data_IF_187460655296
#
_entry.id   IF_187460655296
#
_cell.length_a   1.000
_cell.length_b   1.000
_cell.length_c   1.000
_cell.angle_alpha   90.00
_cell.angle_beta   90.00
_cell.angle_gamma   90.00
#
_symmetry.space_group_name_H-M   'P 1'
#
loop_
_entity.id
_entity.type
_entity.pdbx_description
1 polymer ?
#
# COMPACT_ATOMS: atom_id res chain seq x y z
N UNK A 1 2.09 -12.06 -16.06
CA UNK A 1 2.89 -13.65 -16.34
C UNK A 1 2.26 -13.66 -17.44
N UNK A 2 0.84 -14.80 -16.85
CA UNK A 2 0.09 -15.20 -17.72
C UNK A 2 -0.28 -14.64 -18.92
N UNK A 3 -0.97 -13.31 -19.06
CA UNK A 3 -1.59 -12.49 -20.44
C UNK A 3 -0.28 -12.51 -20.79
N UNK A 4 0.90 -12.42 -21.17
CA UNK A 4 1.99 -11.86 -22.03
C UNK A 4 2.24 -13.44 -22.33
N UNK A 5 2.39 -14.79 -21.77
CA UNK A 5 2.58 -15.87 -22.39
C UNK A 5 1.41 -16.45 -22.95
N UNK A 6 0.14 -16.15 -22.94
CA UNK A 6 -1.06 -16.39 -23.44
C UNK A 6 -1.08 -15.99 -24.80
N UNK A 7 -0.88 -14.48 -24.61
CA UNK A 7 -1.54 -13.23 -25.61
C UNK A 7 -0.11 -12.35 -26.44
N UNK A 8 0.81 -12.54 -25.62
CA UNK A 8 1.99 -11.88 -26.60
C UNK A 8 1.82 -10.01 -26.06
N UNK A 9 1.11 -9.95 -24.71
CA UNK A 9 0.71 -8.89 -24.16
C UNK A 9 0.60 -8.86 -22.88
N UNK A 10 0.99 -8.01 -21.81
CA UNK A 10 0.40 -7.62 -20.19
C UNK A 10 -0.60 -7.11 -20.50
N UNK A 11 -1.63 -7.26 -19.93
CA UNK A 11 -2.95 -6.71 -19.88
C UNK A 11 -3.06 -5.82 -18.77
N UNK A 12 -3.81 -4.79 -18.45
CA UNK A 12 -4.22 -3.56 -17.12
C UNK A 12 -5.11 -4.75 -16.19
N UNK A 13 -4.29 -4.51 -15.34
CA UNK A 13 -5.15 -5.16 -13.94
C UNK A 13 -6.09 -4.20 -13.39
N UNK A 14 -7.54 -4.45 -13.02
CA UNK A 14 -8.09 -4.20 -11.98
C UNK A 14 -8.49 -4.93 -11.05
N UNK A 15 -8.09 -4.10 -10.01
CA UNK A 15 -7.81 -5.12 -8.30
C UNK A 15 -9.43 -4.45 -7.83
N UNK A 16 -10.95 -5.25 -8.28
CA UNK A 16 -11.92 -4.44 -7.37
C UNK A 16 -12.02 -4.72 -5.83
N UNK A 17 -11.32 -5.48 -5.05
CA UNK A 17 -11.39 -6.48 -3.94
C UNK A 17 -10.22 -6.25 -3.47
N UNK A 18 -9.37 -5.44 -2.26
CA UNK A 18 -8.20 -6.21 -1.68
C UNK A 18 -8.40 -5.86 -0.31
N UNK A 19 -7.37 -7.08 0.46
CA UNK A 19 -7.47 -6.42 2.00
C UNK A 19 -8.52 -7.43 2.62
N UNK A 20 -9.06 -7.60 3.79
CA UNK A 20 -9.68 -8.75 4.63
C UNK A 20 -10.48 -8.16 5.71
N UNK A 21 -11.20 -9.45 6.39
CA UNK A 21 -11.82 -8.86 7.18
C UNK A 21 -11.21 -9.62 8.63
N UNK A 22 -11.20 -9.06 10.11
CA UNK A 22 -10.59 -9.69 10.94
C UNK A 22 -11.86 -10.19 11.77
N UNK A 23 -11.60 -11.52 11.74
CA UNK A 23 -12.70 -12.15 12.83
C UNK A 23 -12.96 -12.51 14.24
N UNK A 24 -11.67 -12.20 14.37
CA UNK A 24 -11.05 -12.57 16.36
C UNK A 24 -11.98 -12.22 17.05
N UNK A 25 -13.16 -11.08 16.79
CA UNK A 25 -14.16 -10.99 17.50
C UNK A 25 -15.63 -12.16 17.12
N UNK A 26 -16.80 -12.40 17.72
CA UNK A 26 -17.79 -12.29 18.02
C UNK A 26 -18.50 -11.16 17.91
N UNK A 27 -18.90 -10.87 16.63
CA UNK A 27 -19.83 -9.69 16.15
C UNK A 27 -19.14 -9.04 15.18
N UNK A 28 -19.64 -7.81 15.20
CA UNK A 28 -19.10 -6.11 14.88
C UNK A 28 -18.12 -5.90 16.20
N UNK A 29 -17.04 -5.78 15.66
CA UNK A 29 -16.39 -4.65 16.88
C UNK A 29 -15.79 -3.51 16.41
N UNK A 30 -15.48 -2.55 17.15
CA UNK A 30 -15.01 -1.33 16.23
C UNK A 30 -13.05 -1.39 15.87
N UNK A 31 -12.64 -1.69 16.72
CA UNK A 31 -11.31 -1.83 16.68
C UNK A 31 -11.04 -3.20 15.72
N UNK A 32 -11.48 -4.42 15.82
CA UNK A 32 -11.32 -5.32 15.17
C UNK A 32 -11.77 -4.86 13.44
N UNK A 33 -12.46 -4.37 13.42
CA UNK A 33 -13.21 -3.85 12.25
C UNK A 33 -11.87 -2.66 11.62
N UNK A 34 -11.31 -2.27 12.35
CA UNK A 34 -10.35 -1.04 11.71
C UNK A 34 -8.95 -1.93 11.25
N UNK A 35 -8.57 -3.30 12.47
CA UNK A 35 -7.18 -3.78 12.01
C UNK A 35 -6.60 -4.25 10.64
N UNK A 36 -7.98 -4.48 10.31
CA UNK A 36 -7.75 -4.65 8.56
C UNK A 36 -6.91 -3.52 7.45
N UNK A 37 -7.17 -2.21 8.44
CA UNK A 37 -6.18 -1.55 7.72
C UNK A 37 -4.70 -1.64 7.28
N UNK A 38 -3.64 -2.05 8.20
CA UNK A 38 -2.73 -2.77 7.88
C UNK A 38 -2.16 -3.71 6.86
N UNK A 39 -3.25 -4.52 6.68
CA UNK A 39 -3.13 -5.57 5.22
C UNK A 39 -3.51 -4.44 4.12
N UNK A 40 -4.46 -3.37 4.25
CA UNK A 40 -4.70 -2.45 3.24
C UNK A 40 -3.12 -1.82 2.65
N UNK A 41 -2.49 -1.08 3.77
CA UNK A 41 -1.18 -0.39 2.96
C UNK A 41 -0.13 -1.64 2.51
N UNK A 42 0.13 -2.26 3.26
CA UNK A 42 0.91 -3.84 2.61
C UNK A 42 0.41 -4.43 1.48
N UNK A 43 -0.64 -4.33 1.00
CA UNK A 43 -0.54 -4.94 -0.28
C UNK A 43 -0.80 -3.60 -0.94
N UNK A 44 -1.42 -2.81 -1.00
CA UNK A 44 -1.21 -1.63 -1.65
C UNK A 44 0.19 -1.77 -2.21
N UNK A 45 1.40 -1.04 -1.49
CA UNK A 45 2.62 -1.59 -1.91
C UNK A 45 3.09 -2.44 -2.72
N UNK A 46 2.37 -3.79 -2.99
CA UNK A 46 2.90 -4.37 -4.02
C UNK A 46 1.89 -4.04 -5.28
N UNK A 47 0.92 -3.67 -5.10
CA UNK A 47 0.08 -3.20 -6.08
C UNK A 47 0.72 -2.01 -6.95
N UNK A 48 1.11 -1.10 -6.00
CA UNK A 48 2.23 0.03 -6.39
C UNK A 48 3.26 -0.55 -7.39
N UNK A 49 3.85 -1.51 -6.84
CA UNK A 49 4.77 -2.10 -8.04
C UNK A 49 4.74 -2.28 -9.32
N UNK A 50 2.77 -2.16 -9.56
CA UNK A 50 2.64 -2.77 -10.71
C UNK A 50 1.70 -1.35 -11.57
N UNK A 51 2.24 0.08 -11.24
CA UNK A 51 1.48 1.04 -11.17
C UNK A 51 1.27 1.28 -12.82
N UNK A 52 2.06 0.55 -13.80
CA UNK A 52 2.31 0.90 -15.31
C UNK A 52 0.81 -0.17 -15.77
N UNK A 53 0.50 -0.84 -15.15
CA UNK A 53 -0.80 -2.22 -15.79
C UNK A 53 -1.66 -2.03 -14.71
N UNK A 54 -1.80 -1.23 -13.33
CA UNK A 54 -2.60 -0.96 -12.58
C UNK A 54 -3.42 0.19 -13.30
N UNK A 55 -5.24 -0.31 -13.32
CA UNK A 55 -6.39 0.65 -13.36
C UNK A 55 -6.69 0.73 -12.46
N UNK A 56 -6.76 0.15 -11.58
CA UNK A 56 -7.63 0.27 -10.11
C UNK A 56 -7.56 -0.52 -9.17
N UNK A 57 -7.47 0.19 -7.73
CA UNK A 57 -7.57 -1.18 -6.28
C UNK A 57 -8.23 -0.41 -5.35
N UNK A 58 -9.48 -1.28 -5.19
CA UNK A 58 -10.11 -0.92 -3.86
C UNK A 58 -10.23 -1.84 -3.05
N UNK A 59 -9.94 -1.17 -1.69
CA UNK A 59 -10.13 -1.77 -0.61
C UNK A 59 -11.31 -2.45 0.22
N UNK A 60 -11.26 -3.19 0.70
CA UNK A 60 -12.62 -4.05 0.50
C UNK A 60 -12.90 -3.80 2.09
N UNK A 61 -13.69 -3.15 2.42
CA UNK A 61 -15.42 -2.67 1.48
C UNK A 61 -15.31 -1.24 1.74
N UNK A 62 -15.28 -0.50 1.03
CA UNK A 62 -15.48 1.34 0.98
C UNK A 62 -16.67 1.58 0.59
N UNK A 63 -17.40 1.00 1.37
CA UNK A 63 -19.08 0.93 1.68
C UNK A 63 -20.03 1.19 2.62
N UNK A 64 -21.05 1.31 2.46
CA UNK A 64 -22.46 1.01 3.91
C UNK A 64 -22.34 -0.63 3.98
N UNK A 65 -22.41 -1.75 3.50
CA UNK A 65 -22.96 -2.49 3.11
C UNK A 65 -24.45 -3.04 3.91
N UNK A 66 -25.17 -2.18 3.81
CA UNK A 66 -26.68 -2.59 4.00
C UNK A 66 -27.21 -3.98 4.20
N UNK A 67 -26.63 -4.80 2.82
CA UNK A 67 -27.35 -5.97 2.76
C UNK A 67 -26.71 -7.09 4.37
N UNK A 68 -25.83 -6.22 5.27
CA UNK A 68 -25.78 -6.95 6.48
C UNK A 68 -26.40 -7.10 7.41
N UNK A 69 -27.09 -5.62 7.53
CA UNK A 69 -27.49 -4.93 8.82
C UNK A 69 -29.22 -5.23 9.22
N UNK A 70 -29.08 -6.90 8.87
CA UNK A 70 -30.67 -7.40 9.13
C UNK A 70 -30.82 -8.19 10.22
N UNK A 71 -32.26 -8.45 10.75
CA UNK A 71 -32.03 -9.81 11.46
C UNK A 71 -31.48 -10.73 11.85
N UNK A 72 -30.86 -11.27 10.96
CA UNK A 72 -29.91 -12.84 10.84
C UNK A 72 -28.47 -11.95 11.40
N UNK A 73 -28.07 -11.13 11.33
CA UNK A 73 -26.60 -10.18 12.05
C UNK A 73 -27.01 -9.79 13.14
N UNK A 74 -28.34 -9.66 13.67
CA UNK A 74 -28.37 -8.69 14.63
C UNK A 74 -28.35 -7.19 14.95
N UNK A 75 -28.69 -6.69 13.59
CA UNK A 75 -28.53 -5.48 12.65
C UNK A 75 -27.14 -4.77 13.08
N UNK A 76 -26.15 -5.86 13.28
CA UNK A 76 -24.81 -5.35 13.58
C UNK A 76 -23.89 -4.67 11.74
N UNK A 77 -23.31 -3.82 12.04
CA UNK A 77 -22.36 -3.26 10.95
C UNK A 77 -21.27 -4.58 10.41
N UNK A 78 -21.33 -4.39 9.05
CA UNK A 78 -20.38 -5.74 8.47
C UNK A 78 -19.21 -5.06 8.76
N UNK A 79 -18.07 -6.01 9.26
CA UNK A 79 -16.84 -6.11 9.79
C UNK A 79 -15.86 -4.97 8.52
N UNK A 80 -16.14 -5.19 8.02
CA UNK A 80 -15.26 -4.98 6.49
C UNK A 80 -15.87 -3.50 6.49
N UNK A 81 -17.05 -2.95 6.68
CA UNK A 81 -17.65 -1.27 6.06
C UNK A 81 -16.75 -0.76 6.77
N UNK A 82 -17.15 0.37 5.76
CA UNK A 82 -16.33 1.83 5.99
C UNK A 82 -17.43 2.85 6.62
N UNK A 83 -18.58 2.77 6.33
CA UNK A 83 -19.67 3.16 7.16
C UNK A 83 -20.82 2.34 7.73
N UNK A 84 -20.68 3.45 8.89
CA UNK A 84 -21.56 2.51 10.57
C UNK A 84 -22.99 3.62 10.27
N UNK A 85 -24.01 2.86 10.35
CA UNK A 85 -25.48 3.65 9.98
C UNK A 85 -25.60 4.05 11.98
N UNK A 86 -26.29 5.28 12.32
CA UNK A 86 -26.45 5.79 13.46
C UNK A 86 -27.36 4.93 14.18
N UNK A 87 -28.92 4.72 13.39
CA UNK A 87 -29.82 3.81 14.02
C UNK A 87 -29.75 2.46 12.67
N UNK A 88 -29.42 1.25 13.24
CA UNK A 88 -29.11 0.00 12.20
C UNK A 88 -30.51 -0.51 11.96
N UNK A 89 -31.50 0.53 12.69
CA UNK A 89 -33.23 -0.27 12.37
C UNK A 89 -33.51 -0.08 11.57
N UNK A 90 -33.25 1.44 11.45
CA UNK A 90 -34.03 2.21 9.92
C UNK A 90 -32.90 3.16 9.23
N UNK A 91 -32.87 1.89 8.51
CA UNK A 91 -31.69 2.28 7.20
C UNK A 91 -32.23 3.25 6.20
N UNK A 92 -33.48 3.70 5.89
CA UNK A 92 -33.72 4.39 5.19
C UNK A 92 -33.41 6.40 5.79
N UNK A 93 -33.87 6.62 6.58
CA UNK A 93 -33.89 7.56 7.55
C UNK A 93 -32.53 7.69 8.28
N UNK A 94 -31.24 7.07 8.97
CA UNK A 94 -30.67 7.13 9.61
C UNK A 94 -29.39 7.48 8.99
N UNK A 95 -28.89 8.73 9.78
CA UNK A 95 -27.49 9.29 9.07
C UNK A 95 -26.21 8.35 9.36
N UNK A 96 -25.25 7.97 8.23
CA UNK A 96 -23.83 7.31 8.39
C UNK A 96 -22.77 7.86 8.75
N UNK A 97 -22.06 6.94 9.33
CA UNK A 97 -20.94 8.09 9.92
C UNK A 97 -19.84 7.00 9.31
N UNK A 98 -18.42 7.56 8.66
CA UNK A 98 -17.10 6.92 8.38
C UNK A 98 -16.75 6.07 10.09
N UNK A 99 -16.28 5.06 9.85
CA UNK A 99 -15.33 4.52 10.61
C UNK A 99 -14.07 4.75 10.40
N UNK A 100 -13.12 4.41 10.81
CA UNK A 100 -11.62 4.73 11.53
C UNK A 100 -10.95 4.61 10.22
N UNK A 101 -11.29 3.51 9.25
CA UNK A 101 -10.90 2.76 8.44
C UNK A 101 -10.81 4.46 7.07
N UNK A 102 -11.35 5.27 7.11
CA UNK A 102 -11.27 6.55 6.66
C UNK A 102 -9.71 7.16 7.04
N UNK A 103 -8.86 6.61 7.54
CA UNK A 103 -7.87 7.22 8.01
C UNK A 103 -6.82 6.75 6.90
N UNK A 104 -7.24 5.49 5.92
CA UNK A 104 -6.47 5.03 5.05
C UNK A 104 -6.64 5.93 4.31
N UNK A 105 -7.80 6.25 3.61
CA UNK A 105 -8.00 7.51 2.53
C UNK A 105 -7.27 8.48 2.90
N UNK A 106 -7.31 9.29 3.97
CA UNK A 106 -6.92 10.82 4.73
C UNK A 106 -5.56 10.69 4.07
N UNK A 107 -4.41 9.39 4.65
CA UNK A 107 -3.12 9.17 4.67
C UNK A 107 -2.85 9.39 3.05
N UNK A 108 -3.60 8.57 2.10
CA UNK A 108 -3.40 8.52 0.29
C UNK A 108 -3.78 9.71 -0.41
N UNK A 109 -4.62 10.31 0.50
CA UNK A 109 -5.16 11.26 -0.31
C UNK A 109 -5.49 12.22 -1.29
N UNK A 110 -3.67 12.60 -1.54
CA UNK A 110 -3.08 13.65 -1.96
C UNK A 110 -1.48 13.03 -2.52
N UNK A 111 -1.50 11.91 -2.65
CA UNK A 111 -0.77 11.45 -3.03
C UNK A 111 -0.59 10.85 -4.35
N UNK A 112 0.14 11.55 -5.29
CA UNK A 112 0.12 11.34 -7.40
C UNK A 112 1.62 11.61 -8.00
N UNK A 113 1.59 11.88 -9.25
CA UNK A 113 2.24 11.66 -10.05
C UNK A 113 2.90 10.57 -10.27
N UNK A 114 4.23 10.71 -11.05
CA UNK A 114 5.17 9.56 -11.87
C UNK A 114 6.01 8.69 -10.63
N UNK A 115 6.08 7.85 -10.54
CA UNK A 115 6.94 7.15 -9.96
C UNK A 115 8.38 7.45 -9.90
N UNK A 116 9.40 7.77 -8.89
CA UNK A 116 10.46 7.57 -8.86
C UNK A 116 10.93 6.24 -8.23
N UNK A 117 12.20 6.01 -8.56
CA UNK A 117 13.06 4.86 -7.80
C UNK A 117 13.50 5.36 -6.87
N UNK A 118 13.16 4.32 -5.47
CA UNK A 118 13.37 4.62 -4.54
C UNK A 118 13.97 3.17 -4.16
N UNK A 119 14.95 2.89 -2.99
CA UNK A 119 15.13 1.52 -2.63
C UNK A 119 15.14 1.57 -1.14
N UNK A 120 14.69 0.37 -0.41
CA UNK A 120 14.80 -0.21 1.11
C UNK A 120 16.00 -1.06 0.85
N UNK A 121 17.35 -1.14 1.95
CA UNK A 121 18.19 -1.87 2.16
C UNK A 121 17.51 -3.34 3.03
N UNK A 122 16.56 -2.81 3.67
CA UNK A 122 15.90 -3.72 4.42
C UNK A 122 14.72 -4.44 3.49
N UNK A 123 14.63 -5.77 3.36
CA UNK A 123 13.39 -6.26 2.98
C UNK A 123 12.00 -6.29 3.49
N UNK A 124 11.77 -5.66 4.86
CA UNK A 124 10.69 -5.77 5.58
C UNK A 124 10.14 -3.72 5.92
N UNK A 125 10.92 -3.31 5.05
CA UNK A 125 10.57 -2.09 5.28
C UNK A 125 10.24 -1.40 3.68
N UNK A 126 9.25 -1.37 3.47
CA UNK A 126 8.29 -1.54 1.66
C UNK A 126 8.44 0.44 1.59
N UNK A 127 9.38 0.98 0.36
CA UNK A 127 9.52 1.93 0.13
C UNK A 127 8.38 2.30 -1.26
N UNK A 128 7.97 3.44 -1.30
CA UNK A 128 7.41 3.76 -2.93
C UNK A 128 7.52 5.50 -2.63
N UNK A 129 8.02 5.93 -4.11
CA UNK A 129 7.80 7.53 -4.34
C UNK A 129 7.08 7.86 -5.36
N UNK A 130 6.69 9.29 -5.58
CA UNK A 130 5.98 10.08 -6.47
C UNK A 130 6.52 10.96 -6.36
N UNK A 131 6.56 11.25 -7.38
CA UNK A 131 6.64 12.80 -8.13
C UNK A 131 5.35 13.62 -9.30
N UNK A 132 5.09 14.54 -8.34
CA UNK A 132 4.50 15.51 -9.51
C UNK A 132 5.84 16.88 -9.52
N UNK A 133 4.50 17.92 -10.20
CA UNK A 133 5.87 19.10 -10.15
C UNK A 133 6.75 19.58 -9.68
N UNK A 134 5.92 20.01 -8.30
CA UNK A 134 6.40 20.55 -7.46
C UNK A 134 6.67 19.82 -6.07
N UNK A 135 6.32 18.47 -5.72
CA UNK A 135 5.91 17.51 -5.02
C UNK A 135 6.63 16.33 -4.89
N UNK A 136 7.78 15.77 -3.84
CA UNK A 136 8.10 14.23 -4.02
C UNK A 136 7.06 13.83 -2.42
N UNK A 137 6.89 12.88 -2.58
CA UNK A 137 5.69 11.90 -2.03
C UNK A 137 6.59 10.60 -1.49
N UNK A 138 7.43 10.61 -0.03
CA UNK A 138 8.23 9.36 -0.13
C UNK A 138 7.02 8.25 0.99
N UNK A 139 6.74 7.20 0.67
CA UNK A 139 5.77 6.67 1.47
C UNK A 139 6.70 5.25 1.88
N UNK A 140 6.47 4.70 3.39
CA UNK A 140 7.09 3.99 4.28
C UNK A 140 6.60 3.41 4.79
N UNK A 141 6.10 1.36 4.88
CA UNK A 141 5.55 0.80 5.55
C UNK A 141 6.19 -0.30 6.17
N UNK A 142 6.07 -0.32 7.17
CA UNK A 142 7.10 -1.33 8.26
C UNK A 142 6.26 -2.63 8.51
N UNK A 143 6.64 -3.94 7.21
CA UNK A 143 5.86 -5.43 7.95
C UNK A 143 6.63 -5.78 8.77
N UNK A 144 7.58 -5.30 9.52
CA UNK A 144 8.31 -6.44 10.84
C UNK A 144 7.50 -6.04 12.06
N UNK A 145 7.62 -6.75 12.91
CA UNK A 145 7.28 -7.10 14.22
C UNK A 145 8.06 -6.03 14.51
N UNK A 146 9.05 -5.66 14.50
CA UNK A 146 9.95 -4.63 15.07
C UNK A 146 9.81 -3.13 14.87
N UNK A 147 10.40 -2.18 16.08
CA UNK A 147 10.64 -0.74 15.72
C UNK A 147 11.73 -0.83 14.30
N UNK A 148 11.93 0.22 13.32
CA UNK A 148 12.99 0.33 12.60
C UNK A 148 13.33 1.73 12.88
N UNK A 149 14.61 1.99 12.70
CA UNK A 149 15.26 3.52 12.57
C UNK A 149 15.26 3.74 11.13
N UNK A 150 15.08 4.40 10.04
CA UNK A 150 14.67 4.36 8.37
C UNK A 150 15.81 5.64 8.77
N UNK A 151 16.80 5.38 7.85
CA UNK A 151 17.65 6.42 7.85
C UNK A 151 17.82 7.07 5.97
N UNK A 152 17.03 8.31 5.84
CA UNK A 152 16.71 9.28 5.11
C UNK A 152 17.63 9.91 4.18
N UNK A 153 19.01 10.01 5.08
CA UNK A 153 20.04 11.03 4.60
C UNK A 153 20.18 11.06 2.50
N UNK A 154 20.33 9.96 2.43
CA UNK A 154 20.71 9.09 1.05
C UNK A 154 19.89 9.26 0.06
N UNK A 155 18.41 9.43 0.66
CA UNK A 155 17.37 9.33 -0.66
C UNK A 155 17.08 10.63 -1.51
N UNK A 156 17.79 11.79 -0.88
CA UNK A 156 18.47 13.07 -2.05
C UNK A 156 19.11 14.17 -1.28
N UNK A 157 19.57 14.60 -2.23
CA UNK A 157 19.95 15.97 -1.72
C UNK A 157 18.85 17.29 -1.22
N UNK A 158 18.80 17.21 0.68
CA UNK A 158 17.46 17.72 1.51
C UNK A 158 17.58 19.31 1.09
N UNK A 159 18.98 20.05 0.89
CA UNK A 159 19.63 21.04 0.91
C UNK A 159 18.12 21.84 0.71
N UNK A 160 17.97 23.27 1.27
CA UNK A 160 16.57 23.65 0.34
C UNK A 160 15.31 23.34 -0.05
N UNK A 161 15.35 22.58 0.66
CA UNK A 161 13.65 21.52 0.90
C UNK A 161 13.25 22.12 2.38
N UNK A 162 12.40 22.85 2.30
CA UNK A 162 11.88 23.29 3.67
C UNK A 162 9.75 22.49 3.52
N UNK A 163 9.65 22.79 4.84
CA UNK A 163 7.95 22.54 5.11
C UNK A 163 7.34 21.15 4.32
N UNK A 164 8.45 20.13 4.96
CA UNK A 164 7.98 18.82 5.05
C UNK A 164 6.73 18.17 5.51
N UNK A 165 6.00 17.96 4.89
CA UNK A 165 4.25 17.45 5.83
C UNK A 165 5.18 15.70 6.44
N UNK A 166 4.54 15.62 7.46
CA UNK A 166 4.74 13.95 7.62
C UNK A 166 3.14 13.48 8.32
N UNK A 167 3.04 12.48 7.22
CA UNK A 167 1.43 11.86 8.35
C UNK A 167 1.79 10.69 8.01
N UNK A 168 1.23 9.78 9.41
CA UNK A 168 1.61 8.85 10.12
C UNK A 168 0.39 8.13 10.16
N UNK A 169 0.10 6.79 9.83
CA UNK A 169 -0.81 5.55 10.44
C UNK A 169 -0.24 4.39 11.15
N UNK A 170 -0.75 4.69 12.26
CA UNK A 170 -0.54 3.02 13.37
C UNK A 170 -1.27 2.29 13.48
N UNK A 171 -1.54 1.36 13.41
CA UNK A 171 -2.15 0.23 13.89
C UNK A 171 -2.02 -0.45 15.16
N UNK A 172 -2.34 -0.01 16.23
CA UNK A 172 -1.96 -0.42 17.31
C UNK A 172 -3.68 -1.68 17.87
N UNK A 173 -3.14 -2.83 17.93
CA UNK A 173 -3.71 -4.49 17.97
C UNK A 173 -5.17 -3.62 19.00
N UNK A 174 -5.19 -2.95 19.71
CA UNK A 174 -5.89 -3.12 20.63
C UNK A 174 -6.12 -1.62 20.86
N UNK A 175 -6.05 -0.72 20.81
CA UNK A 175 -6.55 0.89 20.29
C UNK A 175 -7.19 1.14 18.89
N UNK A 176 -7.06 0.09 18.16
CA UNK A 176 -7.45 0.48 16.32
C UNK A 176 -6.44 1.58 16.03
N UNK A 177 -6.34 2.35 15.12
CA UNK A 177 -5.93 3.58 14.05
C UNK A 177 -5.53 4.69 15.04
N UNK A 178 -4.46 4.89 14.87
CA UNK A 178 -3.69 5.90 15.15
C UNK A 178 -3.10 7.04 14.12
N UNK A 179 -3.43 8.12 13.64
CA UNK A 179 -3.20 8.95 12.73
C UNK A 179 -2.84 10.12 13.06
N UNK A 180 -1.70 10.63 12.66
CA UNK A 180 -0.75 11.71 13.04
C UNK A 180 -0.58 12.48 11.71
N UNK A 181 -0.70 13.91 11.68
CA UNK A 181 -0.01 14.57 10.84
C UNK A 181 0.55 16.11 11.09
N UNK A 182 1.47 16.29 10.75
CA UNK A 182 2.63 17.33 10.96
C UNK A 182 3.74 17.42 10.00
N UNK A 183 4.17 19.17 10.22
CA UNK A 183 4.92 19.89 9.63
C UNK A 183 6.09 19.90 10.24
N UNK A 184 7.42 19.46 9.16
CA UNK A 184 8.34 20.38 9.64
C UNK A 184 9.25 20.78 8.88
N UNK A 185 10.26 21.77 9.57
CA UNK A 185 10.78 22.94 8.72
C UNK A 185 11.49 22.55 8.03
N UNK A 186 12.46 20.86 7.81
CA UNK A 186 13.10 20.19 6.75
C UNK A 186 12.74 19.03 6.85
N UNK A 187 13.59 18.40 5.81
CA UNK A 187 12.99 16.87 5.70
C UNK A 187 14.38 16.03 7.05
N UNK A 188 13.86 15.23 7.69
CA UNK A 188 14.69 14.19 8.86
C UNK A 188 15.22 13.73 8.41
N UNK A 189 16.78 13.42 8.96
CA UNK A 189 17.92 12.84 8.70
C UNK A 189 17.31 11.36 8.70
N UNK A 190 16.45 10.94 9.50
CA UNK A 190 15.90 9.34 10.10
C UNK A 190 14.57 9.14 10.82
N UNK A 191 13.68 8.67 10.87
CA UNK A 191 12.44 8.45 10.82
C UNK A 191 12.52 7.08 11.69
N UNK A 192 11.98 7.11 13.22
CA UNK A 192 11.58 5.32 13.57
C UNK A 192 9.86 5.14 13.05
N UNK A 193 10.04 3.93 12.69
CA UNK A 193 8.99 3.50 12.12
C UNK A 193 8.30 1.91 12.86
N UNK A 194 7.20 2.10 14.05
CA UNK A 194 6.64 0.93 14.76
C UNK A 194 6.28 -0.04 13.57
N UNK A 195 5.85 -1.28 14.03
CA UNK A 195 5.06 -2.14 13.20
C UNK A 195 3.77 -1.77 13.21
N UNK A 196 3.35 -1.71 12.00
CA UNK A 196 2.27 -1.91 11.16
C UNK A 196 2.04 -0.10 10.95
N UNK A 197 3.36 0.18 10.79
CA UNK A 197 2.95 1.67 10.74
C UNK A 197 3.24 2.02 9.18
N UNK A 198 2.00 2.88 8.73
CA UNK A 198 2.43 3.80 7.50
C UNK A 198 3.02 5.14 7.36
N UNK A 199 4.05 5.19 6.69
CA UNK A 199 4.28 6.92 6.75
C UNK A 199 4.65 7.60 5.29
N UNK A 200 3.96 8.66 5.07
CA UNK A 200 3.90 9.56 4.42
C UNK A 200 5.00 10.89 4.31
N UNK A 201 5.56 11.48 3.71
CA UNK A 201 6.47 12.23 3.70
C UNK A 201 6.07 12.85 2.25
N UNK A 202 5.94 14.42 2.34
CA UNK A 202 5.49 15.06 1.01
C UNK A 202 6.07 15.83 1.57
N UNK A 203 7.68 16.56 0.51
CA UNK A 203 8.25 17.66 0.65
C UNK A 203 7.98 18.52 -0.60
N UNK A 204 8.05 19.76 -0.50
CA UNK A 204 8.32 20.81 -2.12
C UNK A 204 9.34 21.27 -2.31
N UNK A 205 9.37 20.21 -4.16
CA UNK A 205 10.70 20.49 -4.84
C UNK A 205 10.55 21.50 -5.92
N UNK A 206 9.75 22.14 -6.07
CA UNK A 206 9.58 23.64 -6.51
C UNK A 206 11.07 23.87 -6.86
N UNK A 207 11.62 24.56 -6.02
CA UNK A 207 12.83 24.82 -6.23
C UNK A 207 14.38 23.55 -7.19
N UNK A 208 14.05 22.81 -6.83
CA UNK A 208 14.99 21.10 -7.51
C UNK A 208 14.69 21.06 -8.84
N UNK A 209 16.25 20.79 -9.30
CA UNK A 209 15.86 20.35 -11.14
C UNK A 209 16.02 19.04 -10.82
N UNK A 210 15.56 18.33 -11.06
CA UNK A 210 15.98 16.74 -11.43
C UNK A 210 16.36 16.37 -13.14
N UNK A 211 17.25 15.50 -13.48
CA UNK A 211 17.88 15.45 -14.86
C UNK A 211 17.90 13.88 -15.26
N UNK A 212 17.88 13.17 -14.01
CA UNK A 212 18.03 11.63 -14.24
C UNK A 212 16.58 11.40 -14.71
N UNK A 213 16.49 10.07 -15.45
CA UNK A 213 15.69 9.15 -15.87
C UNK A 213 16.20 7.71 -15.99
N UNK A 214 15.23 7.47 -14.86
CA UNK A 214 15.28 5.91 -14.57
C UNK A 214 14.71 5.22 -15.86
N UNK A 215 15.57 3.95 -16.62
CA UNK A 215 14.16 3.21 -17.23
C UNK A 215 14.38 2.03 -16.77
N UNK A 216 12.93 1.94 -16.81
CA UNK A 216 12.80 0.59 -16.59
C UNK A 216 11.88 -0.48 -17.45
N UNK A 217 13.04 -1.39 -17.52
CA UNK A 217 12.58 -2.68 -18.71
C UNK A 217 12.25 -3.59 -17.83
N UNK A 218 11.07 -4.47 -18.15
CA UNK A 218 10.56 -5.68 -17.57
C UNK A 218 10.49 -7.16 -18.17
N UNK A 219 11.36 -7.99 -18.06
CA UNK A 219 11.00 -9.41 -18.89
C UNK A 219 10.34 -10.49 -17.86
N UNK A 220 9.63 -11.37 -18.71
CA UNK A 220 8.53 -12.07 -18.13
C UNK A 220 9.39 -13.50 -18.66
N UNK A 221 9.09 -14.51 -17.64
CA UNK A 221 10.29 -15.75 -18.18
C UNK A 221 8.50 -16.76 -19.24
N UNK A 222 9.71 -17.45 -19.43
CA UNK A 222 8.53 -18.04 -20.67
C UNK A 222 7.44 -18.79 -19.54
N UNK A 223 7.74 -19.54 -18.99
CA UNK A 223 6.70 -20.07 -18.07
C UNK A 223 6.18 -18.89 -17.08
N UNK A 224 4.90 -19.35 -16.38
CA UNK A 224 4.18 -18.69 -15.23
C UNK A 224 3.75 -19.06 -14.39
N UNK A 225 3.91 -20.30 -14.28
CA UNK A 225 3.67 -21.55 -12.87
C UNK A 225 4.01 -22.82 -13.06
N UNK A 226 4.54 -22.99 -12.06
CA UNK A 226 5.25 -24.69 -12.20
C UNK A 226 5.47 -24.86 -10.32
N UNK A 227 5.20 -27.06 -10.79
CA UNK A 227 4.78 -26.87 -9.28
C UNK A 227 6.21 -27.19 -8.41
N UNK A 228 5.53 -26.65 -6.93
CA UNK A 228 6.95 -26.90 -6.01
C UNK A 228 7.09 -28.30 -5.24
N UNK A 229 8.63 -29.31 -5.80
CA UNK A 229 7.94 -30.24 -5.52
C UNK A 229 9.39 -30.29 -4.32
N UNK A 230 9.46 -31.11 -3.41
CA UNK A 230 10.37 -31.22 -2.19
C UNK A 230 11.67 -32.03 -2.95
N UNK A 231 12.96 -31.26 -3.27
CA UNK A 231 14.18 -31.59 -3.77
C UNK A 231 14.16 -31.63 -4.91
N UNK A 232 13.19 -31.12 -5.49
CA UNK A 232 13.19 -30.49 -6.87
C UNK A 232 13.64 -29.21 -7.41
N UNK A 233 14.65 -28.92 -8.51
CA UNK A 233 14.79 -27.35 -9.01
C UNK A 233 13.61 -26.66 -9.30
N UNK A 234 13.51 -25.16 -9.28
CA UNK A 234 12.05 -24.75 -9.81
C UNK A 234 13.02 -23.58 -11.11
N UNK A 235 12.58 -24.08 -12.08
CA UNK A 235 13.31 -23.35 -13.69
C UNK A 235 12.62 -22.39 -14.41
N UNK A 236 13.08 -21.22 -14.06
CA UNK A 236 12.55 -19.98 -15.13
C UNK A 236 13.43 -19.56 -15.73
N UNK A 237 12.71 -19.65 -17.05
CA UNK A 237 13.85 -19.13 -18.10
C UNK A 237 13.25 -17.76 -19.05
N UNK A 238 14.52 -16.73 -19.05
CA UNK A 238 14.10 -15.60 -19.73
C UNK A 238 15.10 -15.31 -20.84
N UNK A 239 13.77 -14.76 -22.17
CA UNK A 239 14.52 -14.39 -23.31
C UNK A 239 15.11 -13.10 -23.36
N UNK A 240 15.63 -12.48 -24.37
CA UNK A 240 15.56 -11.28 -24.33
C UNK A 240 16.42 -10.51 -23.83
N UNK A 241 17.37 -10.97 -23.03
CA UNK A 241 17.68 -9.71 -21.56
C UNK A 241 18.96 -9.15 -22.39
N UNK A 242 18.77 -8.02 -22.18
CA UNK A 242 19.87 -7.29 -22.55
C UNK A 242 20.93 -6.58 -21.23
N UNK A 243 21.84 -7.02 -21.65
CA UNK A 243 22.81 -6.57 -20.98
C UNK A 243 22.73 -5.16 -20.43
N UNK A 244 23.19 -4.97 -19.25
CA UNK A 244 22.79 -2.96 -19.03
C UNK A 244 23.82 -2.95 -17.39
N UNK A 245 23.54 -1.87 -17.12
CA UNK A 245 24.18 -1.30 -15.91
C UNK A 245 22.94 -1.06 -15.12
N UNK A 246 23.04 -1.17 -13.55
CA UNK A 246 21.86 -0.80 -12.92
C UNK A 246 21.33 -1.85 -12.22
N UNK A 247 20.28 -1.43 -11.38
CA UNK A 247 19.55 -3.01 -10.43
C UNK A 247 18.69 -3.53 -11.36
N UNK A 248 18.88 -4.91 -11.17
CA UNK A 248 18.24 -6.07 -11.42
C UNK A 248 17.61 -6.62 -10.53
N UNK A 249 16.04 -6.81 -10.30
CA UNK A 249 15.42 -7.09 -9.67
C UNK A 249 14.57 -8.45 -9.77
N UNK A 250 14.31 -9.49 -9.35
CA UNK A 250 13.91 -10.59 -9.74
C UNK A 250 12.45 -10.90 -8.31
N UNK A 251 11.75 -10.75 -9.38
CA UNK A 251 10.31 -11.27 -8.72
C UNK A 251 9.01 -12.69 -8.95
N UNK A 252 8.82 -13.26 -8.05
CA UNK A 252 8.59 -14.46 -7.86
C UNK A 252 7.56 -14.65 -7.11
N UNK A 253 6.53 -15.12 -7.26
CA UNK A 253 4.89 -15.45 -6.27
C UNK A 253 5.26 -16.74 -6.12
N UNK A 254 4.79 -17.23 -4.67
CA UNK A 254 4.38 -18.84 -4.60
C UNK A 254 2.97 -18.73 -3.53
N UNK A 255 2.36 -19.77 -4.15
CA UNK A 255 1.07 -19.55 -3.74
C UNK A 255 0.44 -21.09 -3.25
N UNK A 256 -0.55 -21.13 -2.37
CA UNK A 256 -0.86 -22.77 -2.18
C UNK A 256 -2.01 -22.33 -2.55
N UNK A 257 -2.35 -24.20 -3.36
CA UNK A 257 -3.74 -24.61 -3.49
C UNK A 257 -4.43 -24.33 -2.12
#
# INVERSE_FOLDING_TARGET
NYSFIRLGKVLPLAVTEYGGIDNTSKGYHPIASVRTVASFNHILFNLLEREDKMLISIPFVSDKAEWHITKQYNFEPYGAALFVANNPYDLKNTAWKLNDKKYFFKLWKDVKGERVDIVSDNPDIQVAAFKDDDRLYITIDNLDDYTHKVNLKNVLNWKGVDNVSVRSLKMIFDKGIVYDEKTLNSMPQSIDIIKDETIILCADISRKKYSNRIVRTKYYSNTYLQPVEAGKPIVFDFDGLKPGTGRAVLRMSIGRK
#
